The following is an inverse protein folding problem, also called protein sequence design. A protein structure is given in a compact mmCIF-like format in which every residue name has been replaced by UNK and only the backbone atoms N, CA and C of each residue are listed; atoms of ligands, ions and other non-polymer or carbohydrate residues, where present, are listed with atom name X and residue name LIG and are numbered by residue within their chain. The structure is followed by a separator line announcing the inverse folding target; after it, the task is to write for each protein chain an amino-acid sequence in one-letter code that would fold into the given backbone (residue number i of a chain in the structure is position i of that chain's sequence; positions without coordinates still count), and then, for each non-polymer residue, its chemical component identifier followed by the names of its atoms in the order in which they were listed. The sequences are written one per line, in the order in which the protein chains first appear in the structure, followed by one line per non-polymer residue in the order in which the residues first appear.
data_IF_096496818237
#
_entry.id   IF_096496818237
#
_cell.length_a   1.000
_cell.length_b   1.000
_cell.length_c   1.000
_cell.angle_alpha   90.00
_cell.angle_beta   90.00
_cell.angle_gamma   90.00
#
_symmetry.space_group_name_H-M   'P 1'
#
loop_
_entity.id
_entity.type
_entity.pdbx_description
1 polymer ?
#
# COMPACT_ATOMS: atom_id res chain seq x y z
N UNK A 1 -22.98 2.88 11.85
CA UNK A 1 -21.57 2.27 12.03
C UNK A 1 -21.19 1.65 10.39
N UNK A 2 -19.74 1.50 10.52
CA UNK A 2 -18.81 1.76 9.37
C UNK A 2 -18.94 -0.18 8.71
N UNK A 3 -19.48 0.12 7.09
CA UNK A 3 -19.86 -0.90 6.76
C UNK A 3 -18.83 -2.06 6.52
N UNK A 4 -17.17 -1.53 6.89
CA UNK A 4 -16.33 -2.23 6.70
C UNK A 4 -16.07 -3.34 8.12
N UNK A 5 -16.43 -2.64 8.88
CA UNK A 5 -16.28 -3.63 10.37
C UNK A 5 -16.37 -5.06 10.10
N UNK A 6 -16.90 -5.48 9.47
CA UNK A 6 -17.65 -6.92 9.54
C UNK A 6 -16.14 -7.57 8.65
N UNK A 7 -15.65 -6.90 8.00
CA UNK A 7 -14.32 -7.20 7.40
C UNK A 7 -12.89 -7.21 8.44
N UNK A 8 -13.55 -6.67 9.08
CA UNK A 8 -12.27 -6.36 10.67
C UNK A 8 -12.19 -7.49 11.53
N UNK A 9 -13.32 -9.02 11.38
CA UNK A 9 -13.31 -9.74 12.36
C UNK A 9 -12.21 -10.61 12.21
N UNK A 10 -11.57 -11.22 13.43
CA UNK A 10 -10.60 -12.14 13.15
C UNK A 10 -10.52 -13.02 12.43
N UNK A 11 -11.40 -13.92 12.66
CA UNK A 11 -11.28 -14.88 11.72
C UNK A 11 -11.24 -14.74 10.38
N UNK A 12 -11.89 -13.61 9.74
CA UNK A 12 -11.60 -13.21 8.25
C UNK A 12 -10.08 -12.48 8.14
N UNK A 13 -9.74 -11.43 9.23
CA UNK A 13 -8.44 -11.54 9.22
C UNK A 13 -7.03 -12.45 9.05
N UNK A 14 -7.56 -13.08 9.32
CA UNK A 14 -6.67 -14.73 9.50
C UNK A 14 -6.61 -14.88 8.20
N UNK A 15 -7.13 -15.08 7.18
CA UNK A 15 -6.95 -15.47 5.69
C UNK A 15 -6.45 -14.15 5.02
N UNK A 16 -7.18 -12.71 5.44
CA UNK A 16 -6.42 -11.42 4.32
C UNK A 16 -4.75 -11.08 4.71
N UNK A 17 -4.80 -11.10 5.93
CA UNK A 17 -3.03 -10.56 6.37
C UNK A 17 -2.26 -11.90 6.51
N UNK A 18 -0.99 -12.03 6.30
CA UNK A 18 0.05 -12.62 6.45
C UNK A 18 1.19 -11.85 6.99
N UNK A 19 1.27 -11.32 8.18
CA UNK A 19 2.38 -10.20 8.64
C UNK A 19 3.58 -10.98 8.89
N UNK A 20 4.93 -10.84 8.63
CA UNK A 20 5.99 -11.26 8.59
C UNK A 20 7.04 -9.93 9.37
N UNK A 21 7.55 -10.64 10.14
CA UNK A 21 8.60 -9.78 11.15
C UNK A 21 9.90 -9.23 10.18
N UNK A 22 10.77 -8.10 9.89
CA UNK A 22 11.95 -8.11 9.37
C UNK A 22 12.69 -9.04 10.59
N UNK A 23 13.81 -9.60 9.47
CA UNK A 23 15.10 -10.29 10.04
C UNK A 23 15.85 -9.04 10.88
N UNK A 24 16.55 -9.56 11.94
CA UNK A 24 17.31 -8.82 12.69
C UNK A 24 18.50 -8.19 11.97
N UNK A 25 19.11 -7.24 11.51
CA UNK A 25 20.47 -6.91 10.60
C UNK A 25 19.53 -5.71 9.38
N UNK A 26 20.83 -4.66 9.02
CA UNK A 26 19.81 -3.91 8.40
C UNK A 26 21.13 -3.55 7.04
N UNK A 27 20.42 -4.21 6.46
CA UNK A 27 20.87 -3.69 4.65
C UNK A 27 21.66 -2.28 4.86
N UNK A 28 22.47 -1.87 4.06
CA UNK A 28 22.87 -0.48 3.84
C UNK A 28 22.52 0.44 2.62
N UNK A 29 21.32 -0.34 1.64
CA UNK A 29 21.26 -0.22 0.35
C UNK A 29 20.10 1.26 0.32
N UNK A 30 19.27 0.45 1.56
CA UNK A 30 17.93 1.57 1.92
C UNK A 30 18.21 2.27 3.19
N UNK A 31 17.69 3.30 3.75
CA UNK A 31 17.32 4.07 4.68
C UNK A 31 16.30 3.40 5.65
N UNK A 32 15.98 2.96 6.40
CA UNK A 32 14.82 3.45 6.78
C UNK A 32 14.14 4.23 7.98
N UNK A 33 12.76 4.36 8.05
CA UNK A 33 12.05 5.36 8.19
C UNK A 33 10.92 5.00 9.42
N UNK A 34 10.64 5.81 10.26
CA UNK A 34 9.63 5.25 11.40
C UNK A 34 7.89 6.08 11.13
N UNK A 35 7.10 5.62 10.78
CA UNK A 35 6.00 6.87 10.74
C UNK A 35 4.82 6.83 11.54
N UNK A 36 4.87 7.29 12.55
CA UNK A 36 3.58 7.24 13.21
C UNK A 36 2.31 7.23 12.81
N UNK A 37 1.25 6.28 12.79
CA UNK A 37 -0.05 6.47 12.03
C UNK A 37 -1.24 6.61 13.12
N UNK A 38 -1.05 6.44 14.84
CA UNK A 38 -1.86 6.34 15.89
C UNK A 38 -0.39 6.73 17.27
N UNK A 39 -1.20 6.78 18.21
CA UNK A 39 -0.26 6.80 19.37
C UNK A 39 0.06 5.67 19.80
N UNK A 40 1.59 5.40 19.84
CA UNK A 40 2.28 4.41 20.28
C UNK A 40 2.27 3.29 18.76
N UNK A 41 1.78 3.63 17.71
CA UNK A 41 1.37 2.82 16.53
C UNK A 41 2.18 3.34 15.47
N UNK A 42 3.99 2.50 15.30
CA UNK A 42 4.60 3.14 14.36
C UNK A 42 4.47 2.34 12.92
N UNK A 43 4.48 2.51 11.61
CA UNK A 43 5.10 2.27 10.55
C UNK A 43 6.14 2.14 9.73
N UNK A 44 6.65 0.92 9.86
CA UNK A 44 8.49 0.88 9.23
C UNK A 44 8.02 1.31 7.56
N UNK A 45 8.55 1.90 7.19
CA UNK A 45 8.94 2.37 5.63
C UNK A 45 10.78 2.45 5.34
N UNK A 46 10.82 2.07 4.24
CA UNK A 46 11.90 2.12 3.39
C UNK A 46 12.62 2.86 2.59
N UNK A 47 13.72 3.62 2.67
CA UNK A 47 13.98 4.66 1.21
C UNK A 47 15.38 4.73 0.64
N UNK A 48 14.53 4.09 -0.49
CA UNK A 48 16.01 3.40 -1.85
C UNK A 48 16.39 5.11 -1.87
N UNK A 49 17.16 5.70 -2.01
CA UNK A 49 17.42 7.10 -2.54
C UNK A 49 18.90 6.98 -3.75
N UNK A 50 18.76 7.21 -5.06
CA UNK A 50 19.58 7.39 -6.07
C UNK A 50 20.24 8.98 -5.97
N UNK A 51 19.02 9.70 -6.42
CA UNK A 51 19.17 11.24 -6.34
C UNK A 51 17.95 12.25 -5.85
N UNK A 52 17.95 13.35 -4.82
CA UNK A 52 17.16 14.34 -4.83
C UNK A 52 16.42 14.65 -5.42
N UNK A 53 16.81 15.18 -6.59
CA UNK A 53 16.23 15.55 -7.70
C UNK A 53 15.58 14.67 -8.82
N UNK A 54 15.41 13.38 -8.39
CA UNK A 54 14.85 12.27 -9.58
C UNK A 54 13.00 12.10 -8.23
N UNK A 55 12.49 11.85 -9.65
CA UNK A 55 10.95 11.21 -9.03
C UNK A 55 10.71 10.23 -7.88
N UNK A 56 9.83 10.44 -7.07
CA UNK A 56 9.60 9.21 -5.77
C UNK A 56 8.50 8.48 -6.07
N UNK A 57 8.92 7.17 -5.83
CA UNK A 57 7.96 6.20 -5.70
C UNK A 57 7.41 5.62 -4.80
N UNK A 58 6.34 6.11 -4.13
CA UNK A 58 5.55 5.58 -2.92
C UNK A 58 5.01 4.47 -2.59
N UNK A 59 5.27 2.90 -2.65
CA UNK A 59 5.21 1.97 -2.63
C UNK A 59 4.67 1.33 -1.63
N UNK A 60 3.14 0.94 -1.64
CA UNK A 60 2.50 -0.19 -0.49
C UNK A 60 2.54 -1.53 -1.08
N UNK A 61 3.86 -2.37 -0.34
CA UNK A 61 3.82 -3.98 -1.22
C UNK A 61 3.02 -4.55 -0.50
N UNK A 62 2.90 -5.81 -1.20
CA UNK A 62 1.81 -6.84 -1.44
C UNK A 62 1.67 -7.96 -0.29
N UNK A 63 0.86 -8.68 0.02
CA UNK A 63 0.65 -9.48 1.31
C UNK A 63 1.61 -10.07 1.25
N UNK A 64 2.57 -10.85 2.85
CA UNK A 64 3.40 -11.35 3.11
C UNK A 64 4.91 -10.96 2.86
N UNK A 65 5.15 -9.51 2.59
CA UNK A 65 6.50 -9.16 2.17
C UNK A 65 6.27 -8.08 3.40
N UNK A 66 7.34 -7.61 3.08
CA UNK A 66 8.33 -6.37 4.07
C UNK A 66 8.85 -5.38 2.82
N UNK A 67 8.55 -4.02 3.55
CA UNK A 67 9.64 -2.99 2.93
C UNK A 67 11.42 -3.56 2.55
N UNK A 68 11.62 -4.29 4.09
CA UNK A 68 13.35 -4.79 3.43
C UNK A 68 13.31 -5.64 2.09
N UNK A 69 12.51 -6.59 1.73
CA UNK A 69 12.47 -7.52 1.04
C UNK A 69 12.58 -6.59 -0.77
N UNK A 70 12.87 -5.18 -0.63
CA UNK A 70 13.07 -4.61 -1.66
C UNK A 70 14.36 -4.00 -2.49
N UNK A 71 15.22 -4.47 -1.30
CA UNK A 71 16.52 -4.46 -1.21
C UNK A 71 16.85 -5.06 -2.42
N UNK A 72 16.30 -5.94 -2.50
CA UNK A 72 16.67 -6.96 -4.23
C UNK A 72 16.18 -6.64 -5.42
N UNK A 73 15.47 -5.77 -5.30
CA UNK A 73 14.64 -5.16 -6.62
C UNK A 73 15.70 -3.27 -6.80
N UNK A 74 15.31 -2.84 -5.99
CA UNK A 74 15.36 -1.28 -5.72
C UNK A 74 16.80 -0.82 -6.72
N UNK A 75 17.44 -1.96 -7.05
CA UNK A 75 18.48 -1.28 -7.66
C UNK A 75 18.08 -1.25 -9.30
N UNK A 76 17.33 -1.66 -9.31
CA UNK A 76 16.29 -1.43 -10.81
C UNK A 76 15.48 -0.42 -10.96
N UNK A 77 14.98 0.07 -9.43
CA UNK A 77 14.10 1.26 -10.30
C UNK A 77 15.21 2.54 -9.93
N UNK A 78 16.42 2.73 -8.86
CA UNK A 78 17.79 3.22 -9.13
C UNK A 78 18.04 3.73 -10.34
N UNK A 79 18.50 2.82 -11.01
CA UNK A 79 18.89 2.29 -12.64
C UNK A 79 18.33 3.41 -13.25
N UNK A 80 17.02 3.22 -13.33
CA UNK A 80 15.65 3.76 -14.10
C UNK A 80 15.47 5.43 -13.90
N UNK A 81 16.67 6.08 -12.97
CA UNK A 81 16.66 7.48 -12.61
C UNK A 81 14.74 7.56 -11.19
N UNK A 82 14.82 6.62 -10.38
CA UNK A 82 13.89 7.25 -9.72
C UNK A 82 14.16 6.40 -8.44
N UNK A 83 13.51 7.36 -7.59
CA UNK A 83 13.89 6.72 -6.04
C UNK A 83 12.79 6.18 -5.51
N UNK A 84 12.69 4.93 -4.64
CA UNK A 84 11.74 4.24 -4.18
C UNK A 84 11.49 4.00 -2.79
N UNK A 85 10.42 4.32 -2.20
CA UNK A 85 10.10 4.37 -1.20
C UNK A 85 9.10 2.93 -0.60
N UNK A 86 9.36 2.52 -0.09
CA UNK A 86 8.33 1.34 0.53
C UNK A 86 7.83 1.07 2.06
N UNK A 87 6.36 0.79 1.93
CA UNK A 87 6.01 0.73 3.28
C UNK A 87 5.30 -0.39 3.49
N UNK A 88 5.88 -0.59 4.81
CA UNK A 88 5.02 -1.51 5.55
C UNK A 88 3.73 -1.12 6.29
N UNK A 89 2.65 -2.32 6.55
CA UNK A 89 1.72 -2.02 7.36
C UNK A 89 1.57 -2.66 8.63
N UNK A 90 0.71 -2.18 9.49
CA UNK A 90 0.84 -2.34 10.62
C UNK A 90 1.28 -3.74 11.22
N UNK A 91 2.12 -4.25 12.18
CA UNK A 91 1.88 -5.80 12.19
C UNK A 91 3.66 -6.50 11.23
N UNK A 92 3.36 -5.87 9.99
CA UNK A 92 4.90 -6.09 9.24
C UNK A 92 6.07 -5.22 9.27
N UNK A 93 6.46 -6.21 8.63
CA UNK A 93 8.66 -5.69 8.84
C UNK A 93 9.19 -5.34 10.44
N UNK A 94 9.21 -3.84 10.51
CA UNK A 94 9.27 -3.38 11.57
C UNK A 94 8.14 -2.57 12.37
N UNK A 95 7.42 -2.56 11.96
CA UNK A 95 6.00 -1.69 12.44
C UNK A 95 5.14 -2.57 13.96
N UNK A 96 4.76 -1.42 14.33
CA UNK A 96 3.70 -2.19 15.76
C UNK A 96 2.54 -2.29 15.51
N UNK A 97 1.78 -2.59 16.11
CA UNK A 97 0.16 -2.88 15.98
C UNK A 97 -0.03 -4.13 14.75
N UNK A 98 -1.40 -4.27 14.88
CA UNK A 98 -2.22 -5.75 13.94
C UNK A 98 -2.51 -4.86 12.88
N UNK A 99 -2.86 -5.52 11.29
CA UNK A 99 -3.42 -4.82 10.21
C UNK A 99 -4.78 -5.37 10.57
N UNK A 100 -5.76 -4.10 10.11
CA UNK A 100 -6.84 -4.25 9.60
C UNK A 100 -7.63 -3.77 8.52
N UNK A 101 -8.08 -4.06 7.60
CA UNK A 101 -8.72 -3.79 6.29
C UNK A 101 -9.25 -1.52 6.43
N UNK A 102 -9.56 -1.44 7.58
CA UNK A 102 -9.92 -0.05 7.68
C UNK A 102 -8.80 0.54 8.00
N UNK A 103 -7.57 0.26 9.02
CA UNK A 103 -6.43 0.66 9.22
C UNK A 103 -5.69 0.79 8.43
N UNK A 104 -5.59 -0.45 7.58
CA UNK A 104 -4.22 -0.51 6.39
C UNK A 104 -5.25 0.77 5.26
N UNK A 105 -6.23 0.90 4.96
CA UNK A 105 -6.78 2.37 4.17
C UNK A 105 -6.57 3.47 4.92
N UNK A 106 -7.16 3.41 6.23
CA UNK A 106 -7.00 5.08 7.13
C UNK A 106 -4.51 5.45 6.88
N UNK A 107 -4.67 4.24 7.42
CA UNK A 107 -2.89 4.75 7.45
C UNK A 107 -2.34 4.67 6.24
N UNK A 108 -2.48 4.51 5.24
CA UNK A 108 -2.53 4.84 3.76
C UNK A 108 -2.08 6.31 3.54
N UNK A 109 -3.53 6.75 4.26
CA UNK A 109 -3.24 8.34 4.11
C UNK A 109 -2.02 9.17 4.40
N UNK A 110 -2.46 8.82 6.26
CA UNK A 110 -1.19 9.12 6.82
C UNK A 110 0.29 9.00 6.68
N UNK A 111 0.58 7.68 5.87
CA UNK A 111 1.55 7.77 5.36
C UNK A 111 1.92 8.77 4.48
N UNK A 112 1.12 8.78 3.42
CA UNK A 112 1.35 9.54 2.35
C UNK A 112 1.28 10.71 2.43
N UNK A 113 0.79 11.51 3.50
CA UNK A 113 0.91 12.44 3.95
C UNK A 113 2.58 12.73 4.79
N UNK A 114 2.54 11.97 5.64
CA UNK A 114 4.11 12.32 6.52
C UNK A 114 5.41 11.56 5.74
N UNK A 115 5.20 10.89 4.73
CA UNK A 115 6.54 10.72 3.80
C UNK A 115 6.66 11.76 2.22
N UNK A 116 5.48 12.46 2.05
CA UNK A 116 6.17 13.16 1.36
C UNK A 116 6.21 14.84 1.99
N UNK A 117 5.40 15.22 3.26
CA UNK A 117 6.13 15.99 4.10
C UNK A 117 8.06 15.96 4.45
N UNK A 118 7.95 14.81 4.77
CA UNK A 118 9.38 14.10 4.98
C UNK A 118 10.41 14.33 3.80
N UNK A 119 9.53 14.07 2.55
CA UNK A 119 11.03 14.14 1.16
C UNK A 119 10.79 15.89 0.79
N UNK A 120 10.03 16.40 0.78
CA UNK A 120 9.76 17.67 0.96
C UNK A 120 10.74 18.58 1.55
N UNK A 121 10.75 18.08 2.79
CA UNK A 121 11.91 18.56 3.98
C UNK A 121 13.28 18.62 3.54
N UNK A 122 13.56 17.31 3.29
CA UNK A 122 14.87 17.15 2.94
C UNK A 122 15.10 17.77 1.62
N UNK A 123 13.82 18.21 0.72
CA UNK A 123 14.81 18.73 -0.58
C UNK A 123 14.68 17.85 -1.21
N UNK A 124 13.69 16.40 -1.56
CA UNK A 124 12.97 15.99 -2.44
C UNK A 124 12.46 16.32 -4.00
N UNK A 125 12.49 15.98 -4.75
CA UNK A 125 11.64 16.49 -5.97
C UNK A 125 9.99 16.67 -6.13
N UNK A 126 9.08 17.42 -5.76
CA UNK A 126 7.89 16.91 -5.90
C UNK A 126 6.96 15.92 -6.84
N UNK A 127 7.82 15.53 -7.29
CA UNK A 127 7.09 14.41 -8.22
C UNK A 127 7.16 13.50 -7.58
N UNK A 128 6.27 12.55 -7.26
CA UNK A 128 5.47 11.88 -6.60
C UNK A 128 4.90 10.53 -7.51
N UNK A 129 5.01 9.56 -7.27
CA UNK A 129 3.81 8.62 -8.04
C UNK A 129 3.76 7.67 -6.78
N UNK A 130 2.41 6.99 -6.79
CA UNK A 130 2.09 5.85 -5.77
C UNK A 130 1.71 4.90 -6.71
N UNK A 131 2.28 3.50 -5.87
CA UNK A 131 2.62 2.18 -6.36
C UNK A 131 2.14 1.56 -5.12
N UNK A 132 1.52 0.41 -5.87
CA UNK A 132 0.42 -1.07 -4.89
C UNK A 132 0.85 -2.15 -5.97
N UNK A 133 0.99 -3.15 -5.00
CA UNK A 133 1.30 -4.68 -5.47
C UNK A 133 0.19 -5.31 -4.60
N UNK A 134 -0.96 -6.13 -5.44
CA UNK A 134 -1.75 -7.12 -4.99
C UNK A 134 -2.27 -6.01 -4.06
N UNK A 135 -2.25 -6.77 -2.75
CA UNK A 135 -3.04 -6.19 -1.11
C UNK A 135 -2.61 -4.97 -1.66
N UNK A 136 -1.77 -4.02 -1.66
CA UNK A 136 -0.97 -2.94 -1.57
C UNK A 136 -1.65 -1.93 -2.45
N UNK A 137 -2.40 -2.45 -3.48
CA UNK A 137 -3.09 -2.05 -4.73
C UNK A 137 -4.37 -1.14 -3.89
N UNK A 138 -5.01 -1.66 -2.14
CA UNK A 138 -6.03 -1.16 -2.13
C UNK A 138 -5.75 0.31 -1.74
N UNK A 139 -4.52 0.29 -1.08
CA UNK A 139 -3.84 1.68 0.06
C UNK A 139 -3.08 2.54 -1.29
N UNK A 140 -2.82 1.93 -2.41
CA UNK A 140 -2.35 3.13 -3.83
C UNK A 140 -3.87 3.51 -4.41
N UNK A 141 -4.63 3.13 -4.70
CA UNK A 141 -5.69 3.74 -5.51
C UNK A 141 -6.59 4.16 -3.98
N UNK A 142 -6.62 4.39 -3.02
CA UNK A 142 -7.21 4.61 -1.57
C UNK A 142 -6.54 6.20 -1.82
N UNK A 143 -5.37 6.35 -2.03
CA UNK A 143 -4.07 7.37 -2.07
C UNK A 143 -4.62 8.50 -3.12
N UNK A 144 -4.47 7.51 -4.45
CA UNK A 144 -4.31 8.16 -5.66
C UNK A 144 -6.21 8.61 -5.56
N UNK A 145 -6.77 8.37 -5.07
CA UNK A 145 -8.46 8.82 -5.06
C UNK A 145 -8.78 10.25 -4.95
N UNK A 146 -8.34 10.54 -3.24
CA UNK A 146 -7.91 11.71 -2.45
C UNK A 146 -6.63 12.73 -2.29
N UNK A 147 -6.06 11.84 -3.32
CA UNK A 147 -4.51 13.14 -3.76
C UNK A 147 -3.99 13.22 -4.49
N UNK A 148 -4.77 12.84 -6.00
CA UNK A 148 -4.15 12.74 -7.05
C UNK A 148 -3.37 13.70 -7.61
N UNK A 149 -3.67 15.44 -6.76
CA UNK A 149 -3.60 16.55 -7.44
C UNK A 149 -1.96 16.50 -7.05
N UNK A 150 -1.42 15.79 -5.76
CA UNK A 150 0.18 15.37 -5.93
C UNK A 150 0.67 14.68 -6.42
N UNK A 151 0.00 14.14 -7.08
CA UNK A 151 0.70 12.91 -7.35
C UNK A 151 1.06 13.13 -9.23
N UNK A 152 1.94 12.72 -9.69
CA UNK A 152 2.40 12.54 -11.47
C UNK A 152 1.57 11.22 -12.32
N UNK A 153 1.47 9.78 -10.99
CA UNK A 153 0.97 9.07 -11.47
C UNK A 153 0.55 8.13 -10.63
N UNK A 154 -0.55 6.76 -10.73
CA UNK A 154 -0.65 5.21 -10.08
C UNK A 154 0.01 4.60 -11.00
N UNK A 155 0.30 3.60 -10.40
CA UNK A 155 0.72 2.52 -10.91
C UNK A 155 -0.17 0.70 -9.97
N UNK A 156 -0.68 -0.12 -10.44
CA UNK A 156 -1.00 -0.89 -9.89
C UNK A 156 -0.71 -2.31 -10.69
N UNK A 157 0.31 -2.98 -9.80
CA UNK A 157 1.30 -4.55 -10.30
C UNK A 157 -0.03 -5.45 -9.43
N UNK A 158 -0.84 -6.28 -10.18
CA UNK A 158 -1.61 -7.38 -9.94
C UNK A 158 -2.76 -7.06 -8.55
N UNK A 159 -3.45 -6.30 -9.50
CA UNK A 159 -4.51 -5.68 -8.02
C UNK A 159 -5.76 -6.40 -8.29
N UNK A 160 -6.37 -6.28 -7.08
CA UNK A 160 -7.75 -6.83 -7.14
C UNK A 160 -8.91 -5.94 -7.41
N UNK A 161 -9.60 -6.19 -8.43
CA UNK A 161 -10.86 -4.85 -8.93
C UNK A 161 -12.35 -4.86 -7.44
N UNK A 162 -12.10 -6.05 -7.03
CA UNK A 162 -13.75 -6.72 -6.31
C UNK A 162 -12.59 -6.70 -5.10
N UNK A 163 -11.38 -6.67 -4.88
CA UNK A 163 -10.78 -6.63 -3.31
C UNK A 163 -10.85 -8.22 -3.32
N UNK A 164 -11.15 -8.73 -1.65
CA UNK A 164 -11.41 -9.95 -1.11
C UNK A 164 -13.01 -10.60 -1.71
N UNK A 165 -13.94 -10.26 -2.55
CA UNK A 165 -14.99 -10.28 -2.79
C UNK A 165 -14.79 -12.23 -3.27
N UNK A 166 -14.28 -12.31 -3.57
CA UNK A 166 -13.83 -13.97 -3.94
C UNK A 166 -13.28 -14.67 -3.92
N UNK A 167 -12.03 -14.44 -2.59
CA UNK A 167 -11.30 -14.96 -2.00
C UNK A 167 -12.53 -14.82 -0.87
N UNK A 168 -13.14 -14.30 0.28
CA UNK A 168 -13.65 -14.47 1.18
C UNK A 168 -15.01 -15.76 1.17
N UNK A 169 -15.92 -15.02 -0.24
CA UNK A 169 -16.80 -16.32 -0.95
C UNK A 169 -16.67 -17.52 -1.09
N UNK A 170 -15.43 -17.76 -1.65
CA UNK A 170 -14.93 -18.97 -1.81
C UNK A 170 -14.54 -20.26 -0.63
N UNK A 171 -13.80 -18.89 0.36
CA UNK A 171 -13.31 -20.03 1.65
C UNK A 171 -14.52 -20.08 2.80
N UNK A 172 -16.21 -19.46 2.27
CA UNK A 172 -17.31 -19.74 2.84
C UNK A 172 -17.31 -18.95 4.16
N UNK A 173 -16.49 -17.61 4.23
CA UNK A 173 -16.33 -17.08 5.39
C UNK A 173 -18.05 -15.62 5.29
N UNK A 174 -18.03 -15.05 3.49
CA UNK A 174 -19.22 -14.50 3.32
C UNK A 174 -19.21 -14.70 2.12
N UNK A 175 -21.04 -15.14 1.86
CA UNK A 175 -21.63 -15.32 0.56
C UNK A 175 -20.98 -14.23 -0.37
N UNK A 176 -21.37 -14.70 -1.81
CA UNK A 176 -21.04 -13.34 -2.93
C UNK A 176 -22.04 -12.15 -3.11
N UNK A 177 -23.09 -12.87 -2.29
CA UNK A 177 -24.25 -11.92 -2.39
C UNK A 177 -24.46 -11.45 -1.44
N UNK A 178 -23.94 -11.24 0.15
CA UNK A 178 -23.35 -10.10 0.91
C UNK A 178 -23.54 -9.29 0.45
N UNK A 179 -24.37 -8.46 1.08
CA UNK A 179 -24.80 -6.86 1.32
C UNK A 179 -23.12 -5.93 1.37
N UNK A 180 -21.90 -6.52 2.05
CA UNK A 180 -20.54 -5.49 2.10
C UNK A 180 -19.86 -5.54 0.45
N UNK A 181 -20.46 -6.66 -0.22
CA UNK A 181 -20.33 -6.71 -1.68
C UNK A 181 -20.90 -5.88 -2.75
N UNK A 182 -21.93 -4.87 -2.34
CA UNK A 182 -22.93 -3.68 -2.76
C UNK A 182 -22.29 -2.73 -3.66
N UNK A 183 -22.18 -2.70 -5.02
CA UNK A 183 -21.63 -0.82 -5.26
C UNK A 183 -22.28 -0.13 -4.67
N UNK A 184 -21.84 1.51 -4.33
CA UNK A 184 -21.91 2.62 -3.58
C UNK A 184 -21.37 2.53 -2.26
N UNK A 185 -20.55 1.27 -1.88
CA UNK A 185 -19.91 1.29 -0.14
C UNK A 185 -18.45 1.54 -0.18
N UNK A 186 -18.14 2.20 -1.48
CA UNK A 186 -16.20 2.64 -1.75
C UNK A 186 -15.46 1.76 -1.05
N UNK A 187 -15.39 0.37 -0.89
CA UNK A 187 -14.74 -0.81 -0.38
C UNK A 187 -14.11 -0.82 -2.11
N UNK A 188 -14.68 -0.80 -3.36
CA UNK A 188 -14.59 -2.05 -4.34
C UNK A 188 -13.30 -1.01 -4.90
N UNK A 189 -12.41 -1.63 -5.38
CA UNK A 189 -10.95 -0.58 -6.34
C UNK A 189 -11.47 -0.23 -7.46
N UNK A 190 -12.16 -1.40 -8.22
CA UNK A 190 -13.29 -0.76 -9.48
C UNK A 190 -14.04 0.20 -9.48
N UNK A 191 -14.61 0.58 -8.22
CA UNK A 191 -15.31 2.01 -8.36
C UNK A 191 -14.26 3.15 -7.94
N UNK A 192 -13.39 2.88 -6.86
CA UNK A 192 -12.38 4.15 -6.75
C UNK A 192 -12.06 4.94 -7.77
N UNK A 193 -11.26 3.51 -8.84
CA UNK A 193 -10.16 4.28 -9.63
C UNK A 193 -11.50 4.72 -10.70
N UNK A 194 -12.60 4.78 -10.92
CA UNK A 194 -13.19 5.97 -11.31
C UNK A 194 -13.57 7.58 -11.40
N UNK A 195 -12.81 7.41 -9.85
CA UNK A 195 -12.37 8.77 -9.36
C UNK A 195 -11.21 9.54 -9.78
N UNK A 196 -10.14 8.43 -10.44
CA UNK A 196 -8.68 9.01 -10.51
C UNK A 196 -8.83 9.33 -11.72
N UNK A 197 -7.93 10.33 -12.50
CA UNK A 197 -8.21 11.29 -13.32
C UNK A 197 -6.13 11.36 -14.22
N UNK A 198 -5.72 11.03 -13.05
CA UNK A 198 -3.83 11.12 -13.37
C UNK A 198 -3.42 10.12 -14.40
N UNK A 199 -2.58 9.94 -14.97
CA UNK A 199 -1.87 9.00 -15.66
C UNK A 199 -1.37 7.71 -14.94
N UNK A 200 -2.53 6.34 -15.33
CA UNK A 200 -2.08 5.18 -14.58
C UNK A 200 -2.12 4.07 -15.32
N UNK A 201 -1.01 3.17 -14.69
CA UNK A 201 -0.76 2.01 -15.33
C UNK A 201 -0.89 0.96 -14.82
N UNK A 202 -1.54 0.40 -15.62
CA UNK A 202 -2.24 -1.13 -14.96
C UNK A 202 -1.61 -2.58 -15.33
N UNK A 203 -0.96 -3.04 -14.35
CA UNK A 203 0.00 -4.21 -15.21
C UNK A 203 -0.39 -5.40 -14.30
N UNK A 204 -0.93 -6.34 -15.11
CA UNK A 204 -1.47 -7.58 -14.57
C UNK A 204 -0.89 -9.23 -15.29
N UNK A 205 -0.50 -10.04 -14.63
CA UNK A 205 -0.20 -11.59 -15.30
C UNK A 205 -1.26 -12.03 -15.81
N UNK A 206 -1.38 -12.27 -17.08
CA UNK A 206 -2.43 -13.09 -17.99
C UNK A 206 -2.76 -14.27 -17.06
N UNK A 207 -2.00 -15.03 -16.16
CA UNK A 207 -2.41 -15.90 -15.62
C UNK A 207 -2.39 -16.07 -13.81
N UNK A 208 -2.30 -15.08 -13.02
CA UNK A 208 -2.75 -14.45 -12.03
C UNK A 208 -3.97 -15.10 -11.35
N UNK A 209 -3.87 -15.98 -10.27
CA UNK A 209 -4.61 -17.06 -10.27
C UNK A 209 -5.27 -16.79 -8.77
#
# INVERSE_FOLDING_TARGET
MDPLEILDQPHILAFVFHPRKAPEGSSSLGRDLMVEVEEGVRIGCRLYERDKDLPTIIYFHGNGEIAADYDGIAPLYLERGMNLLVTDYRGYGRSDGTPTLRLILGDAHILFRELSGILKQKGFSPDLFVMGRSLGSLCAIEVAKDHQEELRGLIIESGSATNFRWLLSQLGLLPFDHPIWQEGKGFFNREKIRQISIPTLIIHAERDS
#
